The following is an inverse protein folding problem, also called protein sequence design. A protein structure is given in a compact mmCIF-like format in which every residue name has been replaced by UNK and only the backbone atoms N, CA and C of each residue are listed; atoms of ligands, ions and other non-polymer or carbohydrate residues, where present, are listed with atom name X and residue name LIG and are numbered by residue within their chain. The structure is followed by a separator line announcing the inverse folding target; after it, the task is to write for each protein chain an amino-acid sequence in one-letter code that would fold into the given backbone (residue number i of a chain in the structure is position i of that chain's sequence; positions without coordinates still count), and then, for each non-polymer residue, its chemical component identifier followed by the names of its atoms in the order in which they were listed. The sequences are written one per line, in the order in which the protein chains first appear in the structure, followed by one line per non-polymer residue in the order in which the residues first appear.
data_IF_869204798268
#
_entry.id   IF_869204798268
#
_cell.length_a   1.000
_cell.length_b   1.000
_cell.length_c   1.000
_cell.angle_alpha   90.00
_cell.angle_beta   90.00
_cell.angle_gamma   90.00
#
_symmetry.space_group_name_H-M   'P 1'
#
loop_
_entity.id
_entity.type
_entity.pdbx_description
1 polymer ?
#
# COMPACT_ATOMS: atom_id res chain seq x y z
N UNK A 1 3.67 -3.58 -44.07
CA UNK A 1 4.59 -3.93 -42.55
C UNK A 1 5.85 -2.84 -42.56
N UNK A 2 5.87 -2.43 -41.16
CA UNK A 2 6.57 -1.30 -40.96
C UNK A 2 8.18 -2.42 -40.21
N UNK A 3 8.85 -2.48 -41.01
CA UNK A 3 10.06 -3.14 -40.15
C UNK A 3 10.78 -2.21 -39.15
N UNK A 4 10.54 -2.36 -37.81
CA UNK A 4 11.41 -1.08 -37.18
C UNK A 4 12.96 -1.85 -37.52
N UNK A 5 13.54 -0.36 -37.44
CA UNK A 5 15.07 -0.77 -38.09
C UNK A 5 15.95 -0.83 -36.38
N UNK A 6 16.53 -2.46 -36.38
CA UNK A 6 17.12 -2.49 -35.63
C UNK A 6 18.05 -1.26 -35.38
N UNK A 7 18.19 -0.87 -34.04
CA UNK A 7 19.25 0.19 -33.57
C UNK A 7 20.61 -0.60 -33.38
N UNK A 8 21.70 0.36 -34.21
CA UNK A 8 22.96 -0.52 -34.68
C UNK A 8 23.38 -0.06 -32.50
N UNK A 9 23.84 -1.55 -32.32
CA UNK A 9 24.76 -1.52 -30.38
C UNK A 9 25.71 -0.77 -30.77
N UNK A 10 25.85 0.12 -30.03
CA UNK A 10 27.93 0.83 -30.10
C UNK A 10 28.05 0.11 -28.98
N UNK A 11 29.34 -0.47 -29.04
CA UNK A 11 29.80 -1.39 -28.30
C UNK A 11 31.07 0.12 -27.50
N UNK A 12 31.08 -0.53 -26.14
CA UNK A 12 31.78 0.65 -25.05
C UNK A 12 33.04 -0.64 -24.30
N UNK A 13 33.83 -0.06 -24.08
CA UNK A 13 35.13 -0.92 -23.08
C UNK A 13 35.28 -0.83 -22.06
N UNK A 14 34.79 -1.40 -21.09
CA UNK A 14 34.45 -1.39 -19.22
C UNK A 14 36.45 -1.55 -18.59
N UNK A 15 37.33 -1.33 -18.04
CA UNK A 15 37.63 -1.52 -17.50
C UNK A 15 37.02 -2.31 -15.61
N UNK A 16 37.44 -3.48 -15.80
CA UNK A 16 37.19 -4.02 -14.51
C UNK A 16 38.58 -4.92 -13.74
N UNK A 17 37.96 -4.95 -12.67
CA UNK A 17 39.45 -5.57 -12.11
C UNK A 17 39.28 -7.22 -11.91
N UNK A 18 40.46 -7.85 -12.22
CA UNK A 18 40.66 -9.38 -12.32
C UNK A 18 39.52 -10.66 -11.98
N UNK A 19 39.21 -9.72 -10.68
CA UNK A 19 38.57 -10.50 -9.78
C UNK A 19 37.41 -10.59 -9.75
N UNK A 20 36.80 -9.44 -10.36
CA UNK A 20 35.16 -9.03 -10.92
C UNK A 20 35.22 -9.33 -12.65
N UNK A 21 35.99 -9.84 -13.48
CA UNK A 21 36.14 -10.88 -14.74
C UNK A 21 35.81 -12.05 -14.64
N UNK A 22 37.07 -12.25 -13.44
CA UNK A 22 36.69 -14.30 -13.31
C UNK A 22 35.35 -14.58 -12.82
N UNK A 23 34.67 -13.45 -11.61
CA UNK A 23 33.14 -14.19 -11.36
C UNK A 23 32.33 -13.73 -12.70
N UNK A 24 32.38 -12.82 -12.79
CA UNK A 24 31.64 -12.45 -14.08
C UNK A 24 31.86 -13.58 -15.15
N UNK A 25 32.79 -14.02 -15.69
CA UNK A 25 33.60 -15.37 -16.33
C UNK A 25 32.56 -17.12 -16.05
N UNK A 26 32.85 -16.87 -14.12
CA UNK A 26 31.87 -18.41 -14.14
C UNK A 26 30.87 -17.96 -14.03
N UNK A 27 29.83 -16.66 -13.71
CA UNK A 27 28.62 -16.45 -13.62
C UNK A 27 27.75 -16.56 -15.28
N UNK A 28 28.87 -16.31 -16.32
CA UNK A 28 28.63 -16.55 -17.44
C UNK A 28 28.22 -17.84 -18.08
N UNK A 29 29.68 -18.93 -17.77
CA UNK A 29 29.63 -20.15 -18.23
C UNK A 29 28.84 -20.79 -17.48
N UNK A 30 28.31 -20.86 -15.60
CA UNK A 30 26.99 -21.28 -15.61
C UNK A 30 25.71 -21.24 -16.30
N UNK A 31 24.97 -19.78 -16.37
CA UNK A 31 23.90 -19.02 -17.20
C UNK A 31 23.95 -19.60 -18.90
N UNK A 32 25.31 -19.51 -19.31
CA UNK A 32 25.27 -19.45 -20.66
C UNK A 32 24.18 -18.86 -21.53
N UNK A 33 24.95 -17.13 -20.76
CA UNK A 33 24.79 -16.24 -21.32
C UNK A 33 25.87 -15.18 -21.61
N UNK A 34 25.74 -14.20 -22.45
CA UNK A 34 27.42 -13.34 -22.96
C UNK A 34 27.38 -12.67 -21.61
N UNK A 35 28.62 -12.36 -20.91
CA UNK A 35 29.19 -11.49 -19.55
C UNK A 35 28.52 -10.03 -19.77
N UNK A 36 28.24 -9.42 -20.84
CA UNK A 36 27.36 -8.05 -20.75
C UNK A 36 26.11 -8.12 -20.01
N UNK A 37 25.46 -9.49 -20.14
CA UNK A 37 23.91 -9.85 -20.29
C UNK A 37 24.10 -10.13 -18.77
N UNK A 38 24.85 -10.43 -17.90
CA UNK A 38 25.21 -11.12 -16.57
C UNK A 38 25.22 -9.85 -16.07
N UNK A 39 25.70 -8.69 -16.49
CA UNK A 39 26.49 -6.97 -15.80
C UNK A 39 24.85 -5.92 -16.06
N UNK A 40 24.14 -6.34 -16.78
CA UNK A 40 23.09 -5.44 -16.94
C UNK A 40 22.18 -6.35 -16.46
N UNK A 41 21.91 -7.15 -15.68
CA UNK A 41 20.66 -8.29 -15.45
C UNK A 41 21.21 -7.56 -13.49
N UNK A 42 22.47 -7.57 -13.27
CA UNK A 42 23.28 -7.30 -12.15
C UNK A 42 22.98 -5.88 -11.79
N UNK A 43 22.77 -4.91 -12.74
CA UNK A 43 22.79 -3.48 -12.26
C UNK A 43 21.25 -3.38 -12.60
N UNK A 44 20.81 -4.37 -13.02
CA UNK A 44 18.94 -3.93 -13.38
C UNK A 44 18.16 -4.48 -11.76
N UNK A 45 19.30 -5.62 -11.15
CA UNK A 45 18.84 -6.13 -10.18
C UNK A 45 19.03 -5.30 -8.79
N UNK A 46 20.70 -4.74 -9.07
CA UNK A 46 20.90 -3.74 -7.94
C UNK A 46 20.15 -2.36 -8.39
N UNK A 47 19.58 -2.12 -9.47
CA UNK A 47 18.92 -0.73 -9.11
C UNK A 47 17.29 -1.00 -8.89
N UNK A 48 16.75 -2.58 -9.36
CA UNK A 48 15.24 -2.82 -8.37
C UNK A 48 15.48 -2.60 -6.91
N UNK A 49 16.59 -3.82 -6.14
CA UNK A 49 17.23 -3.51 -5.02
C UNK A 49 17.48 -2.44 -4.23
N UNK A 50 17.53 -1.48 -5.04
CA UNK A 50 17.74 0.10 -4.45
C UNK A 50 16.65 0.89 -4.95
N UNK A 51 15.60 0.53 -5.38
CA UNK A 51 14.40 1.66 -5.71
C UNK A 51 13.41 0.96 -4.52
N UNK A 52 13.68 -0.36 -4.26
CA UNK A 52 12.80 -1.11 -3.27
C UNK A 52 12.79 -0.11 -1.51
N UNK A 53 13.78 0.35 -1.29
CA UNK A 53 13.87 0.90 0.18
C UNK A 53 12.93 1.91 0.04
N UNK A 54 12.42 2.48 -1.06
CA UNK A 54 11.51 3.67 -0.85
C UNK A 54 9.87 3.19 -0.56
N UNK A 55 9.88 2.17 -1.19
CA UNK A 55 8.61 1.00 -0.71
C UNK A 55 8.95 0.73 0.78
N UNK A 56 9.93 0.22 1.47
CA UNK A 56 9.85 0.14 2.70
C UNK A 56 9.84 0.86 3.36
N UNK A 57 9.98 2.26 3.51
CA UNK A 57 9.43 3.40 4.01
C UNK A 57 8.49 3.90 4.41
N UNK A 58 7.47 3.21 2.85
CA UNK A 58 5.96 3.53 2.64
C UNK A 58 5.01 2.78 3.80
N UNK A 59 6.02 1.24 3.99
CA UNK A 59 5.14 0.05 4.30
C UNK A 59 4.88 0.33 5.74
N UNK A 60 5.36 0.90 6.83
CA UNK A 60 4.63 1.13 8.07
C UNK A 60 3.39 1.84 8.17
N UNK A 61 3.05 3.41 7.06
CA UNK A 61 2.12 3.70 7.18
C UNK A 61 0.91 3.17 6.58
N UNK A 62 1.33 2.44 5.74
CA UNK A 62 0.19 1.75 4.45
C UNK A 62 -0.07 0.44 5.34
N UNK A 63 0.61 -0.47 5.97
CA UNK A 63 0.56 -1.60 6.94
C UNK A 63 -0.36 -1.16 8.65
N UNK A 64 -0.14 -0.21 8.83
CA UNK A 64 -1.16 0.77 9.55
C UNK A 64 -2.28 0.94 9.21
N UNK A 65 -2.61 1.82 8.23
CA UNK A 65 -3.78 1.78 6.99
C UNK A 65 -4.96 0.67 7.24
N UNK A 66 -3.86 -0.28 6.51
CA UNK A 66 -4.72 -1.59 6.42
C UNK A 66 -5.26 -2.06 7.78
N UNK A 67 -4.45 -2.59 9.15
CA UNK A 67 -5.05 -3.02 10.27
C UNK A 67 -6.04 -2.40 10.32
N UNK A 68 -6.06 -0.97 10.36
CA UNK A 68 -7.19 -0.46 10.76
C UNK A 68 -8.55 -0.52 10.11
N UNK A 69 -8.31 -0.62 8.53
CA UNK A 69 -9.63 -0.74 7.60
C UNK A 69 -9.77 -1.99 7.93
N UNK A 70 -8.90 -3.17 8.02
CA UNK A 70 -9.42 -4.68 8.55
C UNK A 70 -10.40 -5.03 9.79
N UNK A 71 -9.84 -3.76 10.57
CA UNK A 71 -10.36 -3.77 12.27
C UNK A 71 -11.68 -3.32 12.26
N UNK A 72 -11.82 -2.25 11.36
CA UNK A 72 -12.92 -1.02 11.21
C UNK A 72 -13.87 -1.99 10.63
N UNK A 73 -13.52 -2.44 9.39
CA UNK A 73 -14.40 -3.93 8.72
C UNK A 73 -14.97 -5.09 9.53
N UNK A 74 -14.44 -5.29 10.03
CA UNK A 74 -14.72 -6.33 10.77
C UNK A 74 -15.80 -6.13 11.86
N UNK A 75 -15.58 -5.04 12.69
CA UNK A 75 -16.31 -4.51 13.70
C UNK A 75 -17.91 -4.38 13.30
N UNK A 76 -17.91 -3.54 12.48
CA UNK A 76 -19.18 -2.85 11.47
C UNK A 76 -19.63 -3.99 10.94
N UNK A 77 -19.47 -5.20 10.33
CA UNK A 77 -19.84 -6.42 9.62
C UNK A 77 -20.28 -7.18 10.97
N UNK A 78 -19.51 -7.43 11.75
CA UNK A 78 -19.72 -8.27 13.18
C UNK A 78 -20.83 -7.87 13.45
N UNK A 79 -21.55 -6.27 13.55
CA UNK A 79 -22.51 -6.12 14.27
C UNK A 79 -24.05 -5.98 13.30
N UNK A 80 -23.51 -5.96 12.06
CA UNK A 80 -24.80 -6.05 11.01
C UNK A 80 -25.67 -7.00 11.13
N UNK A 81 -24.27 -8.34 11.00
CA UNK A 81 -25.06 -10.10 11.45
C UNK A 81 -25.53 -10.23 12.81
N UNK A 82 -24.49 -9.86 13.95
CA UNK A 82 -24.97 -10.10 15.35
C UNK A 82 -26.35 -9.49 15.40
N UNK A 83 -26.33 -7.58 15.70
CA UNK A 83 -27.23 -6.99 15.99
C UNK A 83 -27.73 -6.93 17.57
N UNK A 84 -26.49 -7.12 18.31
CA UNK A 84 -26.49 -7.24 19.91
C UNK A 84 -25.94 -5.38 19.97
N UNK A 85 -26.49 -5.22 21.39
CA UNK A 85 -26.01 -4.20 21.91
C UNK A 85 -24.97 -4.52 22.11
N UNK A 86 -24.31 -5.40 22.40
CA UNK A 86 -22.80 -4.99 23.60
C UNK A 86 -22.22 -5.29 22.28
N UNK A 87 -22.65 -5.81 21.26
CA UNK A 87 -21.66 -5.48 19.78
C UNK A 87 -21.91 -3.84 19.12
N UNK A 88 -22.83 -3.73 19.46
CA UNK A 88 -23.29 -2.24 19.12
C UNK A 88 -22.27 -1.21 19.76
N UNK A 89 -22.04 -1.42 21.27
CA UNK A 89 -20.98 -0.90 22.02
C UNK A 89 -19.66 -0.86 21.47
N UNK A 90 -19.12 -1.88 21.49
CA UNK A 90 -17.62 -2.54 20.77
C UNK A 90 -17.43 -1.56 19.51
N UNK A 91 -18.36 -1.80 18.61
CA UNK A 91 -18.52 -1.12 17.13
C UNK A 91 -17.76 0.18 17.11
N UNK A 92 -18.73 0.52 18.52
CA UNK A 92 -18.60 2.39 18.46
C UNK A 92 -17.34 2.74 18.93
N UNK A 93 -17.04 2.17 20.17
CA UNK A 93 -15.86 2.33 20.83
C UNK A 93 -14.75 2.40 20.00
N UNK A 94 -14.69 0.71 19.12
CA UNK A 94 -13.64 0.54 17.98
C UNK A 94 -13.77 1.69 16.90
N UNK A 95 -15.03 2.31 16.55
CA UNK A 95 -14.87 3.11 15.42
C UNK A 95 -14.33 4.43 16.19
N UNK A 96 -14.67 5.15 16.93
CA UNK A 96 -14.09 5.92 17.92
C UNK A 96 -12.53 6.06 18.31
N UNK A 97 -12.15 4.76 19.02
CA UNK A 97 -10.77 4.65 19.33
C UNK A 97 -9.85 5.00 17.94
N UNK A 98 -9.97 4.58 16.58
CA UNK A 98 -9.30 4.28 15.31
C UNK A 98 -9.76 5.65 14.99
N UNK A 99 -10.46 7.02 15.03
CA UNK A 99 -10.55 8.02 14.45
C UNK A 99 -9.82 8.45 14.83
N UNK A 100 -9.90 8.79 16.58
CA UNK A 100 -8.64 9.34 16.90
C UNK A 100 -7.55 9.14 16.95
N UNK A 101 -6.80 7.70 16.47
CA UNK A 101 -5.62 6.84 16.41
C UNK A 101 -4.73 7.87 14.74
N UNK A 102 -6.04 7.33 13.65
CA UNK A 102 -6.16 8.15 12.60
C UNK A 102 -6.11 9.57 12.32
N UNK A 103 -6.84 10.28 13.26
CA UNK A 103 -7.24 11.97 12.80
C UNK A 103 -8.01 11.80 11.29
N UNK A 104 -9.14 10.89 11.79
CA UNK A 104 -10.52 10.78 10.50
C UNK A 104 -11.67 10.82 11.39
N UNK A 105 -12.53 11.95 11.36
CA UNK A 105 -13.84 11.88 10.66
C UNK A 105 -14.85 10.72 10.77
N UNK A 106 -15.31 10.43 12.16
CA UNK A 106 -16.37 9.17 12.03
C UNK A 106 -17.66 9.35 12.34
N UNK A 107 -18.05 10.61 12.15
CA UNK A 107 -19.09 11.18 12.21
C UNK A 107 -20.53 10.40 11.23
N UNK A 108 -20.10 10.23 10.40
CA UNK A 108 -20.83 9.62 9.30
C UNK A 108 -21.21 8.05 9.75
N UNK A 109 -20.15 7.46 9.78
CA UNK A 109 -20.22 5.88 10.30
C UNK A 109 -21.09 5.85 11.54
N UNK A 110 -20.50 6.54 12.49
CA UNK A 110 -21.35 6.47 14.05
C UNK A 110 -23.01 7.01 13.44
N UNK A 111 -23.41 7.93 13.17
CA UNK A 111 -24.71 8.14 13.11
C UNK A 111 -25.38 7.16 11.84
N UNK A 112 -24.69 6.71 10.98
CA UNK A 112 -25.45 5.60 10.29
C UNK A 112 -25.36 4.00 11.04
N UNK A 113 -24.70 3.82 11.35
CA UNK A 113 -24.84 2.96 12.66
C UNK A 113 -25.97 3.06 13.60
N UNK A 114 -26.10 4.74 14.75
CA UNK A 114 -27.06 4.83 15.41
C UNK A 114 -28.54 4.50 14.69
N UNK A 115 -28.41 5.03 13.18
CA UNK A 115 -29.86 4.71 12.52
C UNK A 115 -30.07 3.41 12.91
N UNK A 116 -28.83 3.02 11.62
CA UNK A 116 -29.55 1.65 12.04
C UNK A 116 -30.09 0.75 13.25
N UNK A 117 -29.57 0.77 14.47
CA UNK A 117 -29.89 0.48 15.87
C UNK A 117 -30.85 0.76 16.10
N UNK A 118 -31.27 2.16 15.77
CA UNK A 118 -32.93 2.71 16.16
C UNK A 118 -33.98 1.89 15.30
N UNK A 119 -33.37 1.42 13.74
CA UNK A 119 -34.67 0.81 12.62
C UNK A 119 -35.09 -0.20 13.75
N UNK A 120 -36.42 -0.40 14.08
CA UNK A 120 -37.06 -1.47 14.43
C UNK A 120 -37.10 -2.43 13.11
N UNK A 121 -37.27 -2.41 12.14
CA UNK A 121 -37.19 -3.62 11.01
C UNK A 121 -36.13 -3.49 10.17
N UNK A 122 -35.13 -3.89 10.62
CA UNK A 122 -33.84 -3.79 9.48
C UNK A 122 -33.92 -4.40 8.02
N UNK A 123 -33.59 -3.62 7.21
CA UNK A 123 -33.72 -4.32 5.68
C UNK A 123 -32.67 -4.55 5.05
N UNK A 124 -32.45 -5.03 3.61
CA UNK A 124 -31.13 -5.36 2.84
C UNK A 124 -30.70 -3.47 2.75
N UNK A 125 -31.54 -2.48 2.51
CA UNK A 125 -31.33 -1.27 2.26
C UNK A 125 -30.83 -0.48 4.01
N UNK A 126 -30.99 -1.01 4.67
CA UNK A 126 -30.19 0.16 6.02
C UNK A 126 -29.39 -0.92 6.08
N UNK A 127 -28.81 -2.19 5.96
CA UNK A 127 -27.32 -2.50 5.93
C UNK A 127 -26.50 -2.10 5.12
N UNK A 128 -26.96 -1.75 3.67
CA UNK A 128 -26.21 -1.04 2.56
C UNK A 128 -25.81 0.63 3.31
N UNK A 129 -26.93 1.18 3.66
CA UNK A 129 -26.55 2.53 4.09
C UNK A 129 -25.57 2.40 5.30
N UNK A 130 -25.25 1.75 5.95
CA UNK A 130 -24.31 1.50 6.83
C UNK A 130 -23.31 1.23 5.97
N UNK A 131 -23.12 -0.47 5.10
CA UNK A 131 -21.80 -0.45 4.23
C UNK A 131 -21.56 0.56 3.36
N UNK A 132 -22.47 1.47 2.75
CA UNK A 132 -21.78 2.73 1.88
C UNK A 132 -21.05 3.94 3.31
N UNK A 133 -21.76 4.09 4.31
CA UNK A 133 -20.56 5.00 5.33
C UNK A 133 -19.45 4.47 5.84
N UNK A 134 -19.16 2.99 5.52
CA UNK A 134 -18.24 2.53 5.87
C UNK A 134 -16.93 2.46 5.03
N UNK A 135 -17.50 2.07 3.56
CA UNK A 135 -17.12 2.35 2.34
C UNK A 135 -16.58 3.78 2.33
N UNK A 136 -17.30 5.01 2.65
CA UNK A 136 -16.72 6.25 2.22
C UNK A 136 -15.55 6.53 3.50
N UNK A 137 -16.13 5.88 5.01
CA UNK A 137 -14.95 6.08 5.58
C UNK A 137 -13.10 5.69 5.40
N UNK A 138 -13.66 4.04 4.94
CA UNK A 138 -12.38 3.47 4.01
C UNK A 138 -11.76 4.58 3.32
N UNK A 139 -12.75 5.12 2.20
CA UNK A 139 -11.95 5.93 1.23
C UNK A 139 -11.38 7.57 2.11
N UNK A 140 -11.90 7.45 3.02
CA UNK A 140 -11.30 8.74 3.71
C UNK A 140 -10.35 8.42 4.28
N UNK A 141 -10.11 7.13 4.72
CA UNK A 141 -8.69 6.79 5.32
C UNK A 141 -7.43 6.80 4.71
N UNK A 142 -7.36 6.07 3.57
CA UNK A 142 -6.77 6.05 2.57
C UNK A 142 -6.31 7.44 1.93
N UNK A 143 -7.48 8.42 1.66
CA UNK A 143 -7.24 9.95 1.10
C UNK A 143 -6.23 10.41 2.41
N UNK A 144 -6.61 10.17 3.54
CA UNK A 144 -5.48 10.77 4.27
C UNK A 144 -3.93 10.52 4.80
N UNK A 145 -4.26 9.23 4.58
CA UNK A 145 -2.68 8.66 4.02
C UNK A 145 -1.85 8.66 3.35
N UNK A 146 -2.71 8.84 2.33
CA UNK A 146 -1.72 9.34 1.00
C UNK A 146 -1.29 10.68 1.01
N UNK A 147 -1.78 11.42 1.87
CA UNK A 147 -1.74 13.19 2.00
C UNK A 147 -0.35 13.35 3.15
N UNK A 148 -0.25 11.67 3.82
CA UNK A 148 1.01 12.15 4.53
C UNK A 148 2.17 11.71 3.85
N UNK A 149 1.73 10.32 3.15
CA UNK A 149 3.00 10.07 2.30
C UNK A 149 3.63 11.10 1.73
N UNK A 150 3.16 12.37 1.21
CA UNK A 150 3.21 13.41 0.21
C UNK A 150 3.99 14.02 0.78
N UNK A 151 3.71 14.15 2.29
CA UNK A 151 4.11 15.55 3.21
C UNK A 151 5.64 15.34 3.89
N UNK A 152 5.41 13.52 3.93
CA UNK A 152 7.05 12.67 4.18
C UNK A 152 8.13 12.74 3.08
N UNK A 153 7.65 13.04 2.27
CA UNK A 153 8.20 13.07 0.63
C UNK A 153 8.84 14.68 0.40
N UNK A 154 7.80 15.64 0.72
CA UNK A 154 8.20 16.96 0.70
C UNK A 154 9.15 17.23 1.80
N UNK A 155 9.49 17.17 2.63
CA UNK A 155 10.23 17.12 3.67
C UNK A 155 11.53 16.67 3.33
N UNK A 156 12.07 15.71 3.39
CA UNK A 156 13.10 14.40 2.89
C UNK A 156 13.75 15.63 1.61
N UNK A 157 12.95 16.44 0.78
CA UNK A 157 13.73 16.69 -0.44
C UNK A 157 14.31 18.22 0.01
N UNK A 158 13.62 18.64 1.01
CA UNK A 158 14.39 20.38 1.51
C UNK A 158 15.22 19.62 2.93
N UNK A 159 15.50 18.74 3.19
CA UNK A 159 16.79 18.33 4.30
C UNK A 159 18.44 17.98 3.50
N UNK A 160 18.16 17.63 2.20
CA UNK A 160 19.22 16.94 1.47
C UNK A 160 19.50 17.97 0.36
N UNK A 161 19.51 19.41 0.54
CA UNK A 161 19.80 20.63 -0.82
C UNK A 161 20.30 21.39 0.38
#
# INVERSE_FOLDING_TARGET
MVGRGMTKIEWKHIKVPDFVHEKLKQMSAREKRAIWQVVYDSFTYYEMMKKRPLLKSALPTLDKASWYIAKLSQAVTWYIVTQSDENYQLTVKTVSDIGSRLGVRMDTLLGALEIYRNTRRKTSKHRAMVLKALKETVASIILRISEEEKKEESSKKTSAG
#
